data_IF_008509128819
#
_entry.id   IF_008509128819
#
_cell.length_a   1.000
_cell.length_b   1.000
_cell.length_c   1.000
_cell.angle_alpha   90.00
_cell.angle_beta   90.00
_cell.angle_gamma   90.00
#
_symmetry.space_group_name_H-M   'P 1'
#
loop_
_entity.id
_entity.type
_entity.pdbx_description
1 polymer ?
#
# COMPACT_ATOMS: atom_id res chain seq x y z
N UNK A 1 23.44 -45.64 -2.56
CA UNK A 1 23.65 -44.12 -1.84
C UNK A 1 24.15 -43.95 -2.62
N UNK A 2 22.75 -42.70 -3.35
CA UNK A 2 22.45 -41.76 -4.15
C UNK A 2 21.86 -40.49 -3.47
N UNK A 3 22.36 -39.42 -3.32
CA UNK A 3 21.84 -38.19 -3.59
C UNK A 3 21.12 -37.76 -2.85
N UNK A 4 21.63 -37.30 -1.13
CA UNK A 4 21.47 -36.55 -0.14
C UNK A 4 21.81 -34.93 -0.31
N UNK A 5 23.28 -34.75 -1.11
CA UNK A 5 23.64 -33.43 -1.20
C UNK A 5 22.88 -32.02 -1.99
N UNK A 6 22.18 -32.26 -2.69
CA UNK A 6 21.27 -31.42 -3.22
C UNK A 6 20.76 -29.98 -2.46
N UNK A 7 19.81 -30.72 -1.89
CA UNK A 7 19.18 -29.19 -0.96
C UNK A 7 19.97 -28.74 0.04
N UNK A 8 21.11 -29.14 0.55
CA UNK A 8 22.20 -27.94 1.53
C UNK A 8 22.56 -27.19 0.35
N UNK A 9 23.22 -27.35 -1.16
CA UNK A 9 23.79 -26.42 -1.85
C UNK A 9 22.98 -25.29 -2.24
N UNK A 10 21.67 -25.69 -2.00
CA UNK A 10 20.65 -24.39 -2.82
C UNK A 10 20.25 -23.77 -1.45
N UNK A 11 20.13 -24.02 -0.36
CA UNK A 11 19.72 -23.58 0.86
C UNK A 11 20.51 -22.80 1.34
N UNK A 12 21.90 -23.30 1.04
CA UNK A 12 22.96 -21.93 1.36
C UNK A 12 23.69 -21.34 0.43
N UNK A 13 22.91 -21.03 -0.90
CA UNK A 13 23.12 -20.61 -1.72
C UNK A 13 21.63 -18.80 -1.59
N UNK A 14 20.96 -19.47 -1.18
CA UNK A 14 19.47 -18.62 -1.51
C UNK A 14 20.28 -17.86 0.29
N UNK A 15 20.80 -18.24 1.60
CA UNK A 15 21.15 -17.62 2.06
C UNK A 15 22.31 -16.51 2.38
N UNK A 16 23.30 -16.90 1.62
CA UNK A 16 24.44 -15.99 0.91
C UNK A 16 23.80 -14.81 -0.28
N UNK A 17 22.66 -15.46 -0.90
CA UNK A 17 22.29 -14.37 -1.38
C UNK A 17 21.58 -13.21 -0.78
N UNK A 18 20.51 -13.52 0.28
CA UNK A 18 19.88 -12.56 1.08
C UNK A 18 20.70 -11.72 2.10
N UNK A 19 21.70 -12.58 2.28
CA UNK A 19 22.59 -11.67 3.77
C UNK A 19 23.36 -10.57 2.07
N UNK A 20 23.82 -10.53 0.83
CA UNK A 20 24.22 -10.15 0.33
C UNK A 20 23.55 -8.63 -0.19
N UNK A 21 21.79 -9.14 -0.12
CA UNK A 21 20.90 -7.68 -0.52
C UNK A 21 21.04 -7.41 0.21
N UNK A 22 20.70 -7.84 1.96
CA UNK A 22 20.51 -6.70 3.07
C UNK A 22 21.22 -5.77 3.27
N UNK A 23 22.77 -6.76 2.67
CA UNK A 23 24.10 -5.65 3.03
C UNK A 23 24.06 -4.39 1.77
N UNK A 24 23.89 -4.80 0.45
CA UNK A 24 23.35 -3.58 -0.43
C UNK A 24 22.36 -2.57 0.19
N UNK A 25 21.19 -3.16 0.32
CA UNK A 25 19.99 -2.08 1.08
C UNK A 25 20.65 -1.09 2.62
N UNK A 26 21.24 -2.01 3.25
CA UNK A 26 21.88 -1.36 4.50
C UNK A 26 23.17 0.00 4.10
N UNK A 27 23.77 -0.81 3.11
CA UNK A 27 25.02 0.12 2.58
C UNK A 27 24.70 1.95 1.83
N UNK A 28 23.06 1.22 0.77
CA UNK A 28 22.59 2.22 -0.04
C UNK A 28 21.89 3.31 1.23
N UNK A 29 21.31 2.68 2.01
CA UNK A 29 20.73 3.56 3.31
C UNK A 29 21.94 4.56 4.16
N UNK A 30 22.73 4.04 4.49
CA UNK A 30 23.83 4.48 5.34
C UNK A 30 24.06 5.57 3.65
N UNK A 31 24.43 5.40 3.07
CA UNK A 31 24.61 6.65 1.98
C UNK A 31 23.51 7.88 1.62
N UNK A 32 22.49 7.85 1.70
CA UNK A 32 21.13 8.39 1.95
C UNK A 32 21.38 9.88 2.89
N UNK A 33 20.95 11.17 2.34
CA UNK A 33 20.88 11.94 3.46
C UNK A 33 19.74 11.82 4.18
N UNK A 34 19.72 12.43 5.83
CA UNK A 34 18.54 12.55 6.03
C UNK A 34 17.37 13.18 5.86
N UNK A 35 17.55 13.94 4.82
CA UNK A 35 16.14 14.44 3.52
C UNK A 35 15.95 13.32 2.74
N UNK A 36 16.61 13.36 2.30
CA UNK A 36 16.28 11.54 1.18
C UNK A 36 15.80 10.41 2.13
N UNK A 37 16.35 9.94 3.14
CA UNK A 37 15.39 9.26 4.11
C UNK A 37 14.06 9.49 4.41
N UNK A 38 14.20 11.02 4.82
CA UNK A 38 12.92 11.67 4.94
C UNK A 38 11.31 11.39 3.88
N UNK A 39 12.43 11.73 2.80
CA UNK A 39 11.09 11.62 1.47
C UNK A 39 10.77 10.37 1.12
N UNK A 40 11.68 9.13 1.31
CA UNK A 40 11.52 7.80 1.20
C UNK A 40 10.10 7.21 1.97
N UNK A 41 9.75 7.83 3.42
CA UNK A 41 8.82 7.48 3.85
C UNK A 41 7.36 8.28 3.86
N UNK A 42 7.72 9.21 2.88
CA UNK A 42 6.37 9.60 2.43
C UNK A 42 5.70 9.52 1.29
N UNK A 43 3.99 9.01 1.32
CA UNK A 43 3.24 8.68 0.36
C UNK A 43 2.61 9.78 -0.27
N UNK A 44 2.82 10.55 -1.04
CA UNK A 44 2.42 12.19 -1.38
C UNK A 44 0.84 11.61 -2.24
N UNK A 45 0.22 12.55 -2.37
CA UNK A 45 -0.88 12.95 -3.22
C UNK A 45 0.11 13.99 -4.62
N UNK A 46 -0.40 13.85 -5.75
CA UNK A 46 -0.06 14.56 -6.74
C UNK A 46 -1.51 15.51 -7.37
N UNK A 47 -0.94 16.19 -8.53
CA UNK A 47 -1.60 16.92 -8.78
C UNK A 47 -1.65 16.68 -10.64
N UNK A 48 -2.76 16.88 -11.22
CA UNK A 48 -2.59 16.76 -12.84
C UNK A 48 -2.99 15.21 -13.48
N UNK A 49 -3.28 15.32 -14.89
CA UNK A 49 -3.51 13.82 -15.63
C UNK A 49 -3.44 13.82 -16.92
N UNK A 50 -2.15 15.14 -17.67
CA UNK A 50 -1.73 14.54 -18.76
C UNK A 50 -0.41 14.96 -18.74
N UNK A 51 0.25 15.77 -18.04
CA UNK A 51 1.73 15.91 -18.08
C UNK A 51 2.06 16.23 -16.74
N UNK A 52 3.27 15.75 -15.82
CA UNK A 52 3.72 16.86 -15.08
C UNK A 52 3.41 18.33 -14.16
N UNK A 53 3.10 18.85 -13.82
CA UNK A 53 3.15 20.16 -13.73
C UNK A 53 4.04 20.74 -13.28
N UNK A 54 4.85 21.87 -14.40
CA UNK A 54 5.80 22.12 -13.67
C UNK A 54 6.32 23.11 -12.56
N UNK A 55 5.13 23.59 -12.09
CA UNK A 55 5.19 24.19 -10.53
C UNK A 55 5.11 23.17 -9.48
N UNK A 56 5.41 21.88 -9.57
CA UNK A 56 5.52 20.40 -8.83
C UNK A 56 7.00 20.59 -8.61
N UNK A 57 7.72 21.13 -10.14
CA UNK A 57 9.19 20.96 -9.61
C UNK A 57 9.61 21.54 -8.33
N UNK A 58 9.42 22.78 -8.08
CA UNK A 58 9.26 23.53 -7.05
C UNK A 58 9.49 22.83 -5.50
N UNK A 59 8.40 22.04 -5.70
CA UNK A 59 7.55 21.14 -4.74
C UNK A 59 8.23 19.88 -4.34
N UNK A 60 7.79 18.95 -4.98
CA UNK A 60 9.45 17.77 -5.03
C UNK A 60 10.63 18.36 -4.88
N UNK A 61 11.24 18.76 -5.52
CA UNK A 61 12.85 19.17 -6.15
C UNK A 61 13.24 19.09 -4.91
N UNK A 62 14.72 19.12 -4.23
CA UNK A 62 15.81 18.07 -5.18
C UNK A 62 15.30 16.77 -4.86
N UNK A 63 14.15 15.95 -3.73
CA UNK A 63 13.75 15.28 -3.27
C UNK A 63 13.21 14.30 -4.24
N UNK A 64 13.13 12.55 -4.05
CA UNK A 64 11.82 11.57 -4.46
C UNK A 64 11.22 11.18 -3.30
N UNK A 65 9.67 11.66 -3.25
CA UNK A 65 9.30 11.30 -2.17
C UNK A 65 9.27 9.34 -2.70
N UNK A 66 9.24 8.06 -1.56
CA UNK A 66 8.84 7.29 -1.50
C UNK A 66 7.78 6.72 -2.24
N UNK A 67 6.63 7.54 -2.48
CA UNK A 67 4.96 6.69 -3.30
C UNK A 67 4.45 7.82 -3.84
N UNK A 68 3.73 7.64 -4.40
CA UNK A 68 2.58 8.51 -5.35
C UNK A 68 1.31 8.04 -5.03
N UNK A 69 0.05 8.82 -4.22
CA UNK A 69 -1.04 7.80 -4.36
C UNK A 69 -2.00 8.91 -4.97
N UNK A 70 -2.24 8.00 -6.49
CA UNK A 70 -3.51 8.28 -7.40
C UNK A 70 -4.42 8.12 -6.85
N UNK A 71 -5.82 9.22 -7.17
CA UNK A 71 -6.99 9.61 -7.42
C UNK A 71 -7.69 9.26 -8.54
N UNK A 72 -9.33 9.92 -8.82
CA UNK A 72 -9.98 9.81 -9.91
C UNK A 72 -9.63 10.86 -10.38
N UNK A 73 -9.14 11.82 -10.42
CA UNK A 73 -8.56 13.12 -11.15
C UNK A 73 -7.42 12.84 -11.57
N UNK A 74 -6.60 11.94 -11.41
CA UNK A 74 -5.35 11.92 -12.08
C UNK A 74 -5.51 11.10 -13.08
N UNK A 75 -6.45 9.94 -13.69
CA UNK A 75 -6.53 9.71 -14.81
C UNK A 75 -6.93 10.09 -16.00
N UNK A 76 -6.52 10.13 -17.05
CA UNK A 76 -7.11 10.67 -18.29
C UNK A 76 -8.32 9.84 -18.75
N UNK A 77 -8.89 10.53 -19.72
CA UNK A 77 -10.14 9.64 -20.57
C UNK A 77 -9.72 8.02 -21.43
N UNK A 78 -8.45 8.07 -21.42
CA UNK A 78 -7.61 7.04 -22.29
C UNK A 78 -6.27 6.47 -21.41
N UNK A 79 -6.69 5.32 -21.94
CA UNK A 79 -5.32 4.34 -20.97
C UNK A 79 -4.15 4.98 -21.18
N UNK A 80 -3.55 5.13 -22.48
CA UNK A 80 -2.26 5.60 -23.12
C UNK A 80 -2.08 7.18 -22.56
N UNK A 81 -3.09 7.39 -22.37
CA UNK A 81 -2.68 9.16 -21.94
C UNK A 81 -2.51 9.28 -20.25
N UNK A 82 -3.16 8.43 -19.49
CA UNK A 82 -2.96 7.99 -18.23
C UNK A 82 -1.45 7.13 -17.93
N UNK A 83 -1.24 6.34 -18.54
CA UNK A 83 0.49 5.56 -18.95
C UNK A 83 1.84 6.65 -18.94
N UNK A 84 0.75 7.97 -20.18
CA UNK A 84 1.94 8.64 -20.27
C UNK A 84 1.95 9.57 -18.80
N UNK A 85 0.89 10.15 -18.65
CA UNK A 85 1.04 11.20 -17.31
C UNK A 85 1.93 10.69 -16.21
N UNK A 86 1.84 9.11 -15.65
CA UNK A 86 2.44 8.46 -14.59
C UNK A 86 3.90 8.43 -15.19
N UNK A 87 4.43 7.79 -16.78
CA UNK A 87 5.38 7.85 -16.53
C UNK A 87 6.33 9.42 -16.49
N UNK A 88 5.43 10.28 -16.91
CA UNK A 88 6.13 12.18 -16.87
C UNK A 88 6.02 12.45 -15.56
N UNK A 89 5.65 12.20 -14.59
CA UNK A 89 6.02 12.02 -13.15
C UNK A 89 7.26 11.26 -12.57
N UNK A 90 7.28 10.19 -12.81
CA UNK A 90 8.65 9.18 -12.76
C UNK A 90 9.95 10.05 -13.64
N UNK A 91 9.63 10.31 -14.71
CA UNK A 91 10.82 11.43 -14.94
C UNK A 91 10.87 12.56 -14.69
N UNK A 92 10.18 13.37 -14.39
CA UNK A 92 10.38 14.69 -14.11
C UNK A 92 11.06 14.26 -12.37
N UNK A 93 10.64 13.80 -11.73
CA UNK A 93 11.09 13.70 -9.94
C UNK A 93 12.54 13.00 -10.23
N UNK A 94 12.41 12.17 -11.45
CA UNK A 94 14.24 11.67 -11.51
C UNK A 94 14.65 12.83 -12.11
N UNK A 95 14.79 13.25 -12.91
CA UNK A 95 15.49 14.68 -13.09
C UNK A 95 15.55 15.92 -12.64
N UNK A 96 14.89 15.60 -11.64
CA UNK A 96 15.01 16.78 -9.74
C UNK A 96 15.83 16.33 -9.11
N UNK A 97 15.93 15.53 -8.39
CA UNK A 97 16.24 14.67 -7.86
C UNK A 97 17.86 15.18 -8.37
N UNK A 98 18.98 15.01 -6.91
CA UNK A 98 19.94 15.55 -6.65
C UNK A 98 20.83 14.17 -6.04
N UNK A 99 20.06 13.46 -5.94
CA UNK A 99 20.41 12.16 -4.96
C UNK A 99 21.71 11.33 -5.98
N UNK A 100 22.98 10.75 -4.72
CA UNK A 100 23.97 10.21 -6.20
C UNK A 100 23.09 9.05 -6.50
N UNK A 101 22.29 8.12 -5.99
CA UNK A 101 21.60 6.91 -6.13
C UNK A 101 19.64 7.28 -6.32
N UNK A 102 19.31 7.34 -7.23
CA UNK A 102 18.06 7.56 -7.36
C UNK A 102 17.36 6.58 -7.25
N UNK A 103 16.54 6.62 -6.36
CA UNK A 103 15.32 5.48 -6.09
C UNK A 103 13.88 6.14 -6.42
N UNK A 104 13.75 5.47 -7.34
CA UNK A 104 12.14 5.64 -7.98
C UNK A 104 10.97 5.69 -6.90
N UNK A 105 9.75 6.36 -7.06
CA UNK A 105 8.56 5.88 -6.11
C UNK A 105 7.86 4.75 -7.19
N UNK A 106 6.90 4.32 -5.94
CA UNK A 106 5.83 3.61 -6.33
C UNK A 106 4.54 4.10 -6.58
N UNK A 107 3.55 3.85 -7.29
CA UNK A 107 1.93 4.50 -7.58
C UNK A 107 1.15 3.53 -7.02
N UNK A 108 1.09 4.14 -6.49
CA UNK A 108 -0.54 3.46 -5.70
C UNK A 108 -2.33 4.07 -5.72
N UNK A 109 -3.04 3.30 -5.69
CA UNK A 109 -4.39 3.65 -5.35
C UNK A 109 -5.44 2.86 -5.28
N UNK A 110 -6.69 3.29 -5.51
CA UNK A 110 -8.03 2.41 -4.87
C UNK A 110 -8.65 1.69 -5.85
N UNK A 111 -8.49 0.46 -6.43
CA UNK A 111 -8.76 -0.72 -7.08
C UNK A 111 -9.80 -1.75 -6.25
N UNK A 112 -10.62 -0.95 -5.60
CA UNK A 112 -11.98 -2.15 -5.13
C UNK A 112 -12.51 -2.55 -5.53
N UNK A 113 -13.06 -2.21 -6.30
CA UNK A 113 -14.09 -3.04 -6.95
C UNK A 113 -15.40 -1.40 -7.37
N UNK A 114 -16.89 -1.44 -7.66
CA UNK A 114 -17.74 -1.09 -7.19
C UNK A 114 -17.52 0.55 -7.50
N UNK A 115 -18.13 0.91 -6.57
CA UNK A 115 -18.27 2.48 -6.07
C UNK A 115 -16.33 3.14 -6.06
N UNK A 116 -15.42 2.36 -5.60
CA UNK A 116 -14.02 2.34 -5.22
C UNK A 116 -13.05 1.82 -6.32
N UNK A 117 -13.13 2.66 -7.61
CA UNK A 117 -12.43 2.30 -8.58
C UNK A 117 -12.34 3.18 -9.31
N UNK A 118 -10.72 3.82 -9.48
CA UNK A 118 -10.00 4.97 -9.78
C UNK A 118 -10.13 5.00 -11.28
N UNK A 119 -10.19 3.52 -12.20
CA UNK A 119 -10.16 3.91 -13.76
C UNK A 119 -11.07 3.42 -14.40
N UNK A 120 -12.27 3.46 -13.89
CA UNK A 120 -13.68 2.71 -14.46
C UNK A 120 -14.07 3.43 -15.65
N UNK A 121 -13.54 4.78 -16.06
CA UNK A 121 -13.28 5.63 -17.74
C UNK A 121 -12.83 4.85 -18.78
N UNK A 122 -11.58 4.22 -18.20
CA UNK A 122 -10.59 3.68 -19.09
C UNK A 122 -10.41 2.25 -18.93
N UNK A 123 -10.84 1.59 -17.72
CA UNK A 123 -10.88 0.05 -17.85
C UNK A 123 -11.77 -0.99 -18.40
N UNK A 124 -11.92 -2.26 -17.81
CA UNK A 124 -12.56 -2.79 -17.61
C UNK A 124 -13.92 -2.63 -16.79
N UNK A 125 -15.07 -2.99 -16.20
CA UNK A 125 -15.97 -2.76 -15.05
C UNK A 125 -15.18 -3.81 -14.13
N UNK A 126 -14.90 -3.26 -12.84
CA UNK A 126 -14.96 -4.22 -11.66
C UNK A 126 -16.16 -3.82 -10.71
N UNK A 127 -16.73 -5.06 -10.51
CA UNK A 127 -18.00 -4.73 -9.71
C UNK A 127 -17.50 -4.64 -7.87
N UNK A 128 -18.51 -4.42 -7.64
CA UNK A 128 -18.24 -4.40 -5.99
C UNK A 128 -17.69 -5.51 -5.14
N UNK A 129 -16.93 -5.93 -4.06
CA UNK A 129 -16.85 -6.78 -3.97
C UNK A 129 -17.64 -7.97 -3.11
N UNK A 130 -18.80 -7.82 -2.56
CA UNK A 130 -20.50 -8.10 -2.35
C UNK A 130 -20.61 -8.79 -3.46
N UNK A 131 -20.67 -7.88 -4.92
CA UNK A 131 -21.62 -8.61 -6.04
C UNK A 131 -20.22 -9.88 -6.13
N UNK A 132 -19.02 -9.73 -6.44
CA UNK A 132 -18.30 -10.68 -6.76
C UNK A 132 -18.28 -11.91 -6.16
N UNK A 133 -18.60 -11.81 -4.69
CA UNK A 133 -18.53 -13.19 -3.65
C UNK A 133 -19.43 -13.61 -3.68
N UNK A 134 -20.75 -13.15 -4.50
CA UNK A 134 -22.26 -13.66 -4.43
C UNK A 134 -22.33 -13.94 -5.71
N UNK A 135 -21.88 -13.72 -6.78
CA UNK A 135 -22.28 -14.23 -8.28
C UNK A 135 -21.45 -14.45 -8.89
N UNK A 136 -20.12 -14.50 -8.67
CA UNK A 136 -18.69 -15.17 -9.43
C UNK A 136 -18.05 -16.42 -8.49
N UNK A 137 -17.85 -17.64 -9.43
CA UNK A 137 -17.29 -18.67 -9.20
C UNK A 137 -15.53 -18.27 -8.70
N UNK A 138 -14.76 -18.94 -8.25
CA UNK A 138 -13.87 -18.72 -7.40
C UNK A 138 -12.77 -18.41 -8.82
N UNK A 139 -13.01 -19.47 -9.87
CA UNK A 139 -12.25 -19.60 -10.90
C UNK A 139 -12.29 -17.64 -11.90
N UNK A 140 -13.59 -17.62 -11.62
CA UNK A 140 -14.12 -16.53 -12.65
C UNK A 140 -13.88 -14.79 -12.00
N UNK A 141 -13.99 -15.13 -10.48
CA UNK A 141 -13.02 -14.22 -9.87
C UNK A 141 -11.46 -13.85 -9.99
N UNK A 142 -10.56 -14.92 -9.79
CA UNK A 142 -8.96 -15.12 -9.72
C UNK A 142 -9.28 -14.47 -11.27
N UNK A 143 -9.86 -14.87 -12.28
CA UNK A 143 -9.41 -14.54 -13.73
C UNK A 143 -9.91 -13.24 -14.19
N UNK A 144 -11.03 -12.48 -13.09
CA UNK A 144 -11.46 -11.40 -13.40
C UNK A 144 -10.51 -10.20 -12.69
N UNK A 145 -9.94 -10.47 -11.41
CA UNK A 145 -8.94 -10.08 -10.58
C UNK A 145 -7.68 -9.59 -11.54
N UNK A 146 -6.92 -11.21 -12.15
CA UNK A 146 -5.91 -11.12 -12.57
C UNK A 146 -5.95 -10.65 -14.09
N UNK A 147 -6.63 -10.42 -15.06
CA UNK A 147 -7.13 -9.27 -16.02
C UNK A 147 -7.03 -8.09 -15.64
N UNK A 148 -7.87 -7.61 -14.62
CA UNK A 148 -8.24 -5.99 -14.05
C UNK A 148 -6.38 -5.74 -13.50
N UNK A 149 -5.98 -6.58 -12.96
CA UNK A 149 -4.21 -6.18 -12.60
C UNK A 149 -3.36 -6.48 -13.42
N UNK A 150 -3.68 -7.09 -14.66
CA UNK A 150 -2.71 -6.60 -16.13
C UNK A 150 -3.23 -4.72 -16.62
N UNK A 151 -4.09 -4.48 -16.45
CA UNK A 151 -4.82 -3.25 -17.21
C UNK A 151 -4.33 -2.44 -16.08
N UNK A 152 -4.17 -2.58 -15.11
CA UNK A 152 -3.53 -1.70 -13.74
C UNK A 152 -2.04 -1.71 -14.08
N UNK A 153 -1.26 -2.76 -14.00
CA UNK A 153 0.32 -2.48 -13.82
C UNK A 153 0.62 -2.00 -15.22
N UNK A 154 -0.16 -2.38 -16.62
CA UNK A 154 0.01 -1.62 -17.83
C UNK A 154 -0.33 0.08 -17.61
N UNK A 155 -1.10 0.54 -16.85
CA UNK A 155 -0.77 1.71 -16.10
C UNK A 155 0.30 2.47 -16.06
N UNK A 156 1.59 1.68 -15.16
CA UNK A 156 2.41 1.81 -14.16
C UNK A 156 2.15 1.44 -12.99
N UNK A 157 1.06 1.43 -12.42
CA UNK A 157 0.73 1.58 -10.85
C UNK A 157 1.55 -0.06 -10.42
N UNK A 158 1.72 0.07 -9.20
CA UNK A 158 2.48 -1.10 -8.22
C UNK A 158 1.84 -1.60 -7.49
N UNK A 159 0.62 -0.52 -6.38
CA UNK A 159 0.32 -1.21 -5.34
C UNK A 159 -1.10 -0.40 -5.47
N UNK A 160 -1.80 -2.08 -4.80
CA UNK A 160 -4.04 -1.22 -5.00
C UNK A 160 -3.90 -1.28 -3.60
N UNK A 161 -4.78 -0.72 -3.14
CA UNK A 161 -4.88 -0.18 -1.90
C UNK A 161 -6.29 -0.93 -1.37
N UNK A 162 -6.22 -2.48 -1.26
CA UNK A 162 -7.29 -3.00 -1.38
C UNK A 162 -6.42 -5.06 -1.44
N UNK A 163 -7.63 -6.00 -0.92
CA UNK A 163 -8.85 -5.36 -0.41
C UNK A 163 -8.81 -5.44 1.31
N UNK A 164 -10.91 -4.84 1.66
CA UNK A 164 -10.89 -4.86 2.62
C UNK A 164 -11.44 -6.04 3.46
N UNK A 165 -10.41 -6.23 4.15
CA UNK A 165 -10.82 -7.78 5.44
C UNK A 165 -11.31 -7.16 6.68
N UNK A 166 -12.65 -6.74 6.36
CA UNK A 166 -13.38 -6.70 7.63
C UNK A 166 -15.06 -7.51 7.65
N UNK A 167 -15.18 -7.47 8.78
CA UNK A 167 -16.28 -8.15 8.96
C UNK A 167 -17.84 -6.96 9.10
N UNK A 168 -18.52 -6.41 8.40
CA UNK A 168 -19.33 -5.42 8.93
C UNK A 168 -20.12 -5.86 9.70
N UNK A 169 -21.03 -6.69 10.15
CA UNK A 169 -22.35 -6.90 10.46
C UNK A 169 -22.56 -6.24 11.98
N UNK A 170 -21.46 -7.18 12.78
CA UNK A 170 -21.60 -7.27 14.18
C UNK A 170 -21.19 -6.23 14.70
N UNK A 171 -20.68 -5.01 14.34
CA UNK A 171 -20.49 -3.46 14.27
C UNK A 171 -21.21 -2.45 13.67
N UNK A 172 -22.16 -2.70 12.70
CA UNK A 172 -23.18 -1.78 12.12
C UNK A 172 -22.23 -1.13 11.15
N UNK A 173 -21.10 -1.80 10.33
CA UNK A 173 -20.37 -0.74 9.73
C UNK A 173 -21.23 -0.33 8.11
N UNK A 174 -22.15 0.44 8.11
CA UNK A 174 -22.98 0.34 6.74
C UNK A 174 -22.54 1.38 6.14
N UNK A 175 -20.80 2.11 6.44
CA UNK A 175 -20.56 3.21 5.47
C UNK A 175 -19.72 2.44 4.21
N UNK A 176 -19.03 1.38 4.98
CA UNK A 176 -18.59 0.32 3.87
C UNK A 176 -19.00 -0.77 3.14
N UNK A 177 -20.39 -0.77 3.44
CA UNK A 177 -21.44 -1.54 2.38
C UNK A 177 -21.20 -2.77 1.49
N UNK A 178 -21.28 -2.56 0.24
CA UNK A 178 -20.57 -3.50 -0.62
C UNK A 178 -19.45 -3.65 -0.76
N UNK A 179 -18.59 -2.96 -0.81
CA UNK A 179 -17.24 -2.51 -0.23
C UNK A 179 -16.54 -3.92 0.53
N UNK A 180 -17.06 -4.54 1.32
CA UNK A 180 -17.15 -5.70 1.79
C UNK A 180 -17.79 -7.04 0.98
N UNK A 181 -17.04 -7.85 0.90
CA UNK A 181 -16.97 -9.27 0.40
C UNK A 181 -18.31 -10.25 1.10
N UNK A 182 -18.43 -9.73 2.30
CA UNK A 182 -19.42 -10.63 2.78
C UNK A 182 -19.54 -10.39 4.73
N UNK A 183 -20.33 -10.61 5.17
CA UNK A 183 -20.42 -10.64 6.73
C UNK A 183 -19.79 -12.11 7.50
N UNK A 184 -19.64 -12.82 6.44
CA UNK A 184 -19.13 -14.41 6.82
C UNK A 184 -17.75 -14.46 6.74
N UNK A 185 -17.17 -15.04 8.13
CA UNK A 185 -15.55 -15.06 7.99
C UNK A 185 -15.38 -15.19 6.75
N UNK A 186 -15.62 -16.87 6.27
CA UNK A 186 -15.09 -17.88 5.38
C UNK A 186 -15.19 -16.85 4.09
N UNK A 187 -16.24 -16.48 3.85
CA UNK A 187 -16.36 -15.83 2.64
C UNK A 187 -15.78 -14.18 2.70
N UNK A 188 -15.19 -13.94 3.23
CA UNK A 188 -14.31 -12.69 3.20
C UNK A 188 -13.20 -13.04 3.37
N UNK A 189 -12.70 -14.17 3.66
CA UNK A 189 -11.16 -15.28 3.97
C UNK A 189 -10.78 -15.66 2.53
N UNK A 190 -11.53 -16.18 1.92
CA UNK A 190 -12.07 -16.87 0.79
C UNK A 190 -11.43 -15.96 -0.38
N UNK A 191 -12.17 -14.95 -0.75
CA UNK A 191 -12.38 -13.68 -1.43
C UNK A 191 -11.48 -12.79 -1.16
N UNK A 192 -10.92 -12.79 -0.57
CA UNK A 192 -9.76 -11.73 -0.07
C UNK A 192 -8.22 -12.25 -0.66
N UNK A 193 -8.49 -13.61 -0.35
CA UNK A 193 -7.01 -14.70 -0.55
C UNK A 193 -7.26 -14.48 -2.19
N UNK A 194 -8.43 -14.71 -2.68
CA UNK A 194 -8.57 -14.55 -4.32
C UNK A 194 -8.36 -13.89 -4.97
N UNK A 195 -8.61 -12.26 -4.30
CA UNK A 195 -8.01 -10.76 -4.85
C UNK A 195 -6.98 -10.55 -5.21
N UNK A 196 -5.92 -10.98 -3.91
CA UNK A 196 -4.73 -10.36 -3.69
C UNK A 196 -4.15 -11.70 -4.67
N UNK A 197 -4.24 -13.18 -5.04
CA UNK A 197 -3.44 -13.43 -5.94
C UNK A 197 -4.06 -12.83 -7.42
N UNK A 198 -5.26 -13.10 -7.21
CA UNK A 198 -5.25 -12.25 -8.89
C UNK A 198 -4.99 -11.29 -9.20
N UNK A 199 -4.26 -10.01 -8.28
CA UNK A 199 -3.77 -8.83 -8.24
C UNK A 199 -2.37 -9.46 -8.53
N UNK A 200 -1.86 -10.29 -7.40
CA UNK A 200 0.06 -11.17 -8.55
C UNK A 200 0.01 -11.43 -9.58
N UNK A 201 -1.43 -12.38 -9.72
CA UNK A 201 -0.73 -12.83 -11.20
C UNK A 201 -1.01 -12.01 -12.46
N UNK A 202 -1.49 -10.80 -12.09
CA UNK A 202 -1.26 -9.41 -12.85
C UNK A 202 -0.25 -8.59 -12.81
N UNK A 203 0.64 -8.60 -11.66
CA UNK A 203 1.65 -8.37 -11.08
C UNK A 203 1.00 -6.83 -10.28
N UNK A 204 0.18 -6.73 -9.45
CA UNK A 204 0.31 -5.91 -8.71
C UNK A 204 -0.17 -6.22 -7.34
N UNK A 205 1.00 -5.67 -6.44
CA UNK A 205 1.15 -5.95 -4.75
C UNK A 205 -0.42 -5.19 -4.21
N UNK A 206 -0.94 -5.88 -3.26
CA UNK A 206 -2.33 -5.49 -2.45
C UNK A 206 -1.99 -4.99 -1.30
N UNK A 207 -2.69 -4.06 -0.53
CA UNK A 207 -2.41 -3.92 0.72
C UNK A 207 -3.94 -4.18 0.97
N UNK A 208 -4.02 -4.81 2.74
CA UNK A 208 -5.06 -5.26 3.05
C UNK A 208 -5.62 -4.63 3.92
N UNK A 209 -6.62 -3.81 3.93
CA UNK A 209 -7.17 -2.65 5.06
C UNK A 209 -8.32 -3.05 5.76
N UNK A 210 -8.71 -1.41 6.57
CA UNK A 210 -8.07 -1.25 6.89
C UNK A 210 -7.55 -1.75 9.05
N UNK A 211 -6.44 -2.61 9.10
CA UNK A 211 -6.03 -2.75 9.89
C UNK A 211 -6.10 -2.03 11.64
N UNK A 212 -6.51 -2.47 12.68
CA UNK A 212 -7.51 -4.06 12.98
C UNK A 212 -9.05 -3.59 12.53
N UNK A 213 -9.33 -2.82 11.82
CA UNK A 213 -10.79 -2.91 11.22
C UNK A 213 -11.29 -1.33 11.53
N UNK A 214 -12.68 -1.13 11.27
CA UNK A 214 -13.26 0.20 11.75
C UNK A 214 -14.27 -0.15 12.37
N UNK A 215 -15.42 0.43 12.80
CA UNK A 215 -16.81 0.75 13.47
C UNK A 215 -17.69 1.07 12.89
N UNK A 216 -18.69 1.65 12.96
CA UNK A 216 -19.81 2.51 12.51
C UNK A 216 -19.33 4.32 12.07
N UNK A 217 -18.43 4.23 12.69
CA UNK A 217 -17.69 5.80 12.45
C UNK A 217 -17.18 5.86 11.29
N UNK A 218 -17.85 6.64 10.52
CA UNK A 218 -16.73 6.61 8.73
C UNK A 218 -15.59 7.66 9.47
N UNK A 219 -14.33 7.37 9.45
CA UNK A 219 -12.72 7.75 9.65
C UNK A 219 -12.75 9.11 8.86
N UNK A 220 -13.73 9.61 7.56
CA UNK A 220 -13.13 10.81 6.91
C UNK A 220 -13.99 11.71 7.50
N UNK A 221 -15.10 11.78 8.38
CA UNK A 221 -15.88 12.54 8.90
C UNK A 221 -15.93 12.71 10.31
N UNK A 222 -15.64 11.59 11.63
CA UNK A 222 -14.71 12.01 12.76
C UNK A 222 -13.96 10.65 13.55
N UNK A 223 -13.40 10.56 14.62
CA UNK A 223 -13.07 9.69 15.24
C UNK A 223 -14.14 8.34 15.71
N UNK A 224 -13.23 7.33 15.47
CA UNK A 224 -14.11 6.02 15.15
C UNK A 224 -13.44 5.53 16.51
N UNK A 225 -14.32 4.73 17.32
CA UNK A 225 -13.42 3.84 18.40
C UNK A 225 -13.91 2.21 18.66
N UNK A 226 -12.92 1.65 18.89
CA UNK A 226 -13.20 0.08 19.06
C UNK A 226 -13.22 -0.23 20.16
N UNK A 227 -14.44 -0.20 21.08
CA UNK A 227 -14.73 -0.35 22.53
C UNK A 227 -15.17 -1.70 23.41
N UNK A 228 -14.34 -2.10 22.98
CA UNK A 228 -14.94 -4.12 23.24
C UNK A 228 -13.93 -4.77 24.26
N UNK A 229 -14.12 -5.91 24.61
CA UNK A 229 -13.02 -6.79 25.49
C UNK A 229 -11.97 -6.83 24.52
N UNK A 230 -10.79 -7.48 25.12
CA UNK A 230 -9.35 -8.39 24.71
C UNK A 230 -10.39 -9.14 23.60
N UNK A 231 -10.69 -10.35 24.27
CA UNK A 231 -11.47 -11.19 23.52
C UNK A 231 -12.05 -10.74 22.12
N UNK A 232 -12.93 -10.31 22.56
CA UNK A 232 -13.84 -9.89 21.13
C UNK A 232 -13.33 -9.31 19.96
N UNK A 233 -12.09 -8.46 20.44
CA UNK A 233 -11.03 -7.64 19.68
C UNK A 233 -10.16 -8.83 18.93
N UNK A 234 -9.75 -9.82 19.24
CA UNK A 234 -8.95 -10.41 18.69
C UNK A 234 -9.74 -11.39 17.78
N UNK A 235 -10.95 -11.67 18.24
CA UNK A 235 -11.53 -12.59 17.31
C UNK A 235 -13.04 -11.84 16.38
N UNK A 236 -13.27 -10.54 16.67
CA UNK A 236 -13.73 -10.47 15.50
C UNK A 236 -13.44 -8.46 14.62
N UNK A 237 -12.13 -8.60 14.72
CA UNK A 237 -11.38 -7.81 14.42
C UNK A 237 -9.75 -8.67 13.69
N UNK A 238 -9.38 -8.81 14.54
CA UNK A 238 -8.05 -9.44 14.28
C UNK A 238 -7.90 -10.46 13.73
N UNK A 239 -8.57 -11.76 13.78
CA UNK A 239 -8.48 -12.80 13.70
C UNK A 239 -8.46 -13.03 11.54
N UNK A 240 -9.20 -11.89 10.82
CA UNK A 240 -9.20 -12.10 9.83
C UNK A 240 -8.32 -11.45 8.96
N UNK A 241 -7.47 -10.15 9.94
CA UNK A 241 -6.22 -10.21 9.35
C UNK A 241 -5.48 -11.19 9.76
N UNK A 242 -4.99 -12.08 10.76
CA UNK A 242 -4.24 -13.16 11.22
C UNK A 242 -3.48 -14.03 9.97
N UNK A 243 -5.19 -14.34 9.40
CA UNK A 243 -5.38 -15.29 8.41
C UNK A 243 -4.82 -15.22 7.17
N UNK A 244 -4.39 -13.91 6.56
CA UNK A 244 -4.29 -13.12 5.10
C UNK A 244 -2.55 -13.02 5.55
N UNK A 245 -2.36 -12.10 6.75
CA UNK A 245 -0.70 -11.69 6.86
C UNK A 245 -0.05 -12.49 7.52
N UNK A 246 -0.38 -13.46 8.35
CA UNK A 246 0.16 -14.21 8.82
C UNK A 246 1.95 -14.69 8.54
N UNK A 247 2.50 -13.95 8.90
CA UNK A 247 3.91 -14.14 8.40
C UNK A 247 3.95 -14.10 7.02
N UNK A 248 3.32 -12.77 6.60
CA UNK A 248 3.44 -12.14 4.92
C UNK A 248 4.22 -11.68 4.97
N UNK A 249 4.71 -10.85 4.07
CA UNK A 249 5.39 -9.68 3.27
C UNK A 249 4.87 -8.72 2.51
N UNK A 250 3.85 -9.21 2.45
CA UNK A 250 2.75 -7.78 1.73
C UNK A 250 2.75 -6.40 2.24
N UNK A 251 1.47 -6.14 2.04
CA UNK A 251 1.14 -4.42 2.49
C UNK A 251 -0.20 -4.33 3.52
N UNK A 252 0.17 -3.78 4.45
CA UNK A 252 -0.81 -3.87 5.07
C UNK A 252 -1.37 -2.01 5.62
N UNK A 253 -2.58 -1.72 5.33
CA UNK A 253 -2.79 0.02 5.52
C UNK A 253 -3.19 -0.25 6.81
N UNK A 254 -2.68 1.09 7.88
CA UNK A 254 -3.76 1.06 9.36
C UNK A 254 -4.93 2.21 9.48
N UNK A 255 -5.66 1.40 9.82
CA UNK A 255 -6.63 2.89 10.17
C UNK A 255 -6.34 3.48 11.50
N UNK A 256 -7.49 4.67 11.69
CA UNK A 256 -6.89 5.55 12.31
C UNK A 256 -8.09 5.46 13.83
N UNK A 257 -8.95 4.69 13.57
CA UNK A 257 -9.61 3.73 14.96
C UNK A 257 -8.70 3.91 15.80
N UNK A 258 -9.24 4.33 17.51
CA UNK A 258 -9.07 3.90 18.81
C UNK A 258 -9.26 2.85 19.21
N UNK A 259 -8.33 1.87 20.37
CA UNK A 259 -8.56 1.11 20.47
C UNK A 259 -8.45 1.00 22.03
N UNK A 260 -9.14 1.58 23.05
CA UNK A 260 -8.84 2.43 24.37
C UNK A 260 -8.19 1.43 25.46
N UNK A 261 -8.05 -0.32 25.14
CA UNK A 261 -8.05 -1.27 25.85
C UNK A 261 -6.51 -1.58 25.61
N UNK A 262 -6.06 -1.43 24.56
CA UNK A 262 -4.43 -1.27 24.24
C UNK A 262 -3.85 0.19 24.56
N UNK A 263 -4.49 1.40 24.09
CA UNK A 263 -3.82 2.23 24.10
C UNK A 263 -4.76 3.54 23.59
N UNK A 264 -5.47 4.54 24.40
CA UNK A 264 -5.96 5.53 24.22
C UNK A 264 -5.33 6.54 23.03
N UNK A 265 -5.47 6.05 21.98
CA UNK A 265 -4.70 6.95 20.62
C UNK A 265 -5.31 6.31 19.16
N UNK A 266 -5.16 6.78 18.21
CA UNK A 266 -5.32 6.66 16.92
C UNK A 266 -4.45 4.97 16.94
N UNK A 267 -4.75 3.96 16.05
CA UNK A 267 -3.73 2.71 15.94
C UNK A 267 -2.95 2.97 15.60
N UNK A 268 -2.87 4.02 14.25
CA UNK A 268 -1.71 4.29 13.52
C UNK A 268 -0.72 4.96 14.50
N UNK A 269 -0.96 5.51 16.01
CA UNK A 269 -0.05 6.02 16.62
C UNK A 269 0.30 4.85 17.92
N UNK A 270 -0.45 3.82 18.10
CA UNK A 270 -0.06 2.78 18.74
C UNK A 270 1.04 2.15 18.89
N UNK A 271 2.14 2.41 19.06
CA UNK A 271 3.32 1.87 19.11
C UNK A 271 2.78 -0.04 19.65
N UNK A 272 2.17 -0.26 20.84
CA UNK A 272 1.27 -1.26 21.06
C UNK A 272 1.23 -2.04 20.44
N UNK A 273 0.19 -2.13 19.49
CA UNK A 273 -0.86 -1.99 18.77
C UNK A 273 0.19 -2.47 17.47
N UNK A 274 1.21 -1.92 16.95
CA UNK A 274 1.80 -2.44 15.58
C UNK A 274 3.24 -3.10 15.88
N UNK A 275 3.62 -2.61 17.13
CA UNK A 275 5.09 -3.76 17.26
C UNK A 275 4.45 -5.13 17.91
N UNK A 276 3.70 -5.06 19.32
CA UNK A 276 3.07 -5.86 19.41
C UNK A 276 1.72 -6.76 19.48
N UNK A 277 1.15 -6.37 18.74
CA UNK A 277 -0.11 -6.91 18.15
C UNK A 277 0.77 -7.88 16.31
N UNK A 278 0.50 -6.11 15.59
CA UNK A 278 1.01 -6.76 13.96
C UNK A 278 2.54 -7.23 14.01
N UNK A 279 3.28 -6.87 14.77
CA UNK A 279 4.90 -7.67 14.21
C UNK A 279 5.18 -8.71 14.72
N UNK A 280 4.68 -8.60 16.35
CA UNK A 280 5.06 -9.81 17.29
C UNK A 280 3.87 -10.81 16.84
N UNK A 281 2.90 -10.40 17.34
CA UNK A 281 1.41 -11.32 17.58
C UNK A 281 1.42 -12.26 16.20
N UNK A 282 1.53 -11.18 15.13
CA UNK A 282 0.84 -11.73 13.66
C UNK A 282 2.31 -11.87 13.26
N UNK A 283 3.34 -12.01 13.72
CA UNK A 283 4.23 -12.45 12.50
C UNK A 283 4.83 -11.54 11.25
N UNK A 284 3.76 -10.26 11.58
CA UNK A 284 3.76 -9.72 9.81
C UNK A 284 5.40 -9.08 9.67
N UNK A 285 6.08 -8.79 8.47
CA UNK A 285 7.06 -8.63 7.74
C UNK A 285 6.99 -7.54 7.17
N UNK A 286 6.08 -7.54 6.37
CA UNK A 286 5.99 -6.48 5.06
C UNK A 286 5.93 -5.44 5.43
N UNK A 287 5.89 -3.94 4.52
CA UNK A 287 5.14 -3.08 4.73
C UNK A 287 3.90 -2.35 5.40
N UNK A 288 4.26 -1.18 6.36
CA UNK A 288 3.19 -1.23 7.59
C UNK A 288 3.01 0.36 6.59
N UNK A 289 1.85 0.56 5.88
CA UNK A 289 1.22 1.70 5.22
C UNK A 289 0.16 2.15 6.39
N UNK A 290 0.22 4.12 6.49
CA UNK A 290 -0.91 4.72 7.29
C UNK A 290 -2.07 4.85 6.46
N UNK A 291 -3.19 5.11 6.49
CA UNK A 291 -4.39 5.86 6.05
C UNK A 291 -3.82 7.19 6.00
N UNK A 292 -4.67 8.16 4.98
CA UNK A 292 -4.15 9.29 4.70
C UNK A 292 -4.21 10.09 6.19
N UNK A 293 -3.06 11.19 6.37
CA UNK A 293 -3.00 11.58 7.34
C UNK A 293 -3.42 13.09 7.98
N UNK A 294 -3.83 13.57 6.43
CA UNK A 294 -5.16 14.83 6.26
C UNK A 294 -6.22 14.26 6.88
N UNK A 295 -6.79 13.27 7.68
CA UNK A 295 -8.52 13.11 7.92
C UNK A 295 -8.67 13.61 9.08
N UNK A 296 -9.89 13.60 8.97
CA UNK A 296 -10.48 15.17 9.71
C UNK A 296 -10.35 14.46 11.49
N UNK A 297 -10.93 12.69 11.01
CA UNK A 297 -10.27 11.79 12.09
C UNK A 297 -9.08 12.01 13.47
N UNK A 298 -7.84 12.11 12.64
CA UNK A 298 -7.04 12.79 12.86
C UNK A 298 -6.54 14.57 13.44
N UNK A 299 -7.73 15.17 13.07
CA UNK A 299 -7.49 16.82 13.18
C UNK A 299 -8.20 17.11 14.44
N UNK A 300 -9.20 15.99 15.16
CA UNK A 300 -9.64 16.03 16.55
C UNK A 300 -8.81 16.32 17.94
N UNK A 301 -8.50 17.34 18.38
CA UNK A 301 -7.54 17.58 19.62
C UNK A 301 -6.38 18.44 19.12
N UNK A 302 -6.70 19.21 17.97
CA UNK A 302 -5.61 20.51 17.66
C UNK A 302 -4.87 19.92 17.05
N UNK A 303 -4.39 18.53 16.88
CA UNK A 303 -2.68 17.89 16.21
C UNK A 303 -2.77 17.99 14.92
N UNK A 304 -1.14 18.86 14.68
CA UNK A 304 -1.11 19.27 13.26
C UNK A 304 -1.03 17.75 12.14
N UNK A 305 -0.83 17.90 11.03
CA UNK A 305 -0.56 17.00 10.29
C UNK A 305 0.99 16.12 10.15
N UNK A 306 2.05 17.74 10.83
CA UNK A 306 3.38 17.31 11.00
C UNK A 306 3.63 16.25 12.14
N UNK A 307 2.60 16.40 13.38
CA UNK A 307 3.10 15.65 14.42
C UNK A 307 1.73 14.37 14.56
N UNK A 308 1.31 14.45 13.58
CA UNK A 308 0.06 13.07 12.73
C UNK A 308 1.54 11.85 12.41
N UNK A 309 1.95 12.89 11.46
CA UNK A 309 3.41 12.07 11.31
C UNK A 309 4.59 11.20 11.46
N UNK A 310 4.63 12.21 12.49
CA UNK A 310 5.62 11.78 13.40
C UNK A 310 5.76 11.17 14.45
N UNK A 311 4.45 11.07 14.90
CA UNK A 311 3.91 9.75 16.00
C UNK A 311 3.60 8.70 15.20
N UNK A 312 3.45 8.71 13.93
CA UNK A 312 3.26 7.14 13.10
C UNK A 312 4.25 6.42 12.38
N UNK A 313 5.27 7.13 12.16
CA UNK A 313 6.43 6.72 12.71
C UNK A 313 7.38 6.37 13.39
N UNK A 314 6.78 7.17 14.40
CA UNK A 314 7.46 6.63 15.99
C UNK A 314 6.83 5.52 16.60
N UNK A 315 5.70 5.04 15.76
CA UNK A 315 5.46 3.90 16.56
C UNK A 315 5.21 3.04 15.74
N UNK A 316 6.16 2.91 14.69
CA UNK A 316 6.25 1.50 13.90
C UNK A 316 6.16 1.41 12.35
N UNK A 317 4.78 2.41 12.09
CA UNK A 317 4.54 2.56 10.42
C UNK A 317 6.10 2.84 9.55
N UNK A 318 5.84 2.22 8.77
CA UNK A 318 7.01 2.63 7.21
C UNK A 318 6.55 3.58 6.32
N UNK A 319 5.51 3.77 6.09
CA UNK A 319 5.11 4.57 5.14
C UNK A 319 4.24 5.01 5.63
N UNK A 320 4.07 6.91 5.56
CA UNK A 320 3.01 7.85 6.10
C UNK A 320 2.47 8.45 4.88
N UNK A 321 0.91 7.67 4.51
CA UNK A 321 0.56 8.80 3.68
C UNK A 321 0.30 10.19 3.69
N UNK A 322 -0.18 11.21 3.00
CA UNK A 322 -0.56 12.51 2.85
C UNK A 322 -0.90 13.16 1.83
N UNK A 323 -2.22 13.58 1.93
CA UNK A 323 -3.05 13.68 0.58
C UNK A 323 -2.54 15.08 0.08
N UNK A 324 -2.11 16.04 1.37
CA UNK A 324 -2.07 17.37 1.65
C UNK A 324 -0.48 17.97 0.72
N UNK A 325 -0.50 19.13 0.06
CA UNK A 325 0.99 19.66 -0.62
C UNK A 325 1.40 19.64 0.89
N UNK A 326 2.37 18.81 1.41
CA UNK A 326 3.46 19.57 2.27
C UNK A 326 4.56 18.95 2.53
N UNK A 327 4.92 18.33 1.32
CA UNK A 327 6.31 17.46 1.11
C UNK A 327 7.59 18.09 1.64
N UNK A 328 7.80 19.24 1.93
CA UNK A 328 9.05 19.85 2.22
C UNK A 328 9.07 19.97 3.19
N UNK A 329 8.17 20.90 3.68
CA UNK A 329 7.45 20.76 5.30
C UNK A 329 7.56 19.22 6.18
N UNK A 330 7.55 18.57 5.56
CA UNK A 330 7.19 17.04 6.29
C UNK A 330 8.72 16.33 6.28
N UNK A 331 9.55 16.50 4.95
CA UNK A 331 10.89 16.08 4.47
C UNK A 331 11.77 17.09 6.22
N UNK A 332 11.63 18.32 6.18
CA UNK A 332 12.27 19.08 6.92
C UNK A 332 12.17 19.10 8.49
N UNK A 333 10.62 18.50 8.96
CA UNK A 333 10.37 17.88 10.54
C UNK A 333 11.21 16.59 10.98
N UNK A 334 10.95 15.82 10.09
CA UNK A 334 11.86 14.39 9.71
C UNK A 334 12.76 14.38 10.22
N UNK A 335 13.68 15.08 8.69
CA UNK A 335 15.48 15.01 9.10
C UNK A 335 16.05 16.02 10.14
N UNK A 336 15.05 16.58 10.95
CA UNK A 336 15.14 17.68 11.81
C UNK A 336 15.29 17.20 13.14
N UNK A 337 13.98 16.11 12.97
CA UNK A 337 14.16 15.00 14.54
C UNK A 337 14.93 13.92 14.15
N UNK A 338 15.25 13.20 13.13
CA UNK A 338 16.79 12.53 12.87
C UNK A 338 17.85 12.87 13.91
N UNK A 339 18.41 14.44 13.42
CA UNK A 339 19.18 14.69 13.37
C UNK A 339 19.52 14.89 15.22
N UNK A 340 18.44 15.06 15.99
CA UNK A 340 18.13 14.91 17.37
C UNK A 340 17.75 13.94 17.96
N UNK A 341 17.48 12.88 17.63
CA UNK A 341 16.68 11.40 17.99
C UNK A 341 17.29 10.13 17.26
N UNK A 342 18.30 9.67 18.04
CA UNK A 342 19.02 8.72 17.39
C UNK A 342 18.16 7.49 17.17
N UNK A 343 17.25 7.93 18.76
CA UNK A 343 16.34 6.18 18.27
C UNK A 343 14.76 6.39 17.22
N UNK A 344 14.57 7.69 16.53
CA UNK A 344 13.87 8.01 15.54
C UNK A 344 14.86 7.68 14.31
N UNK A 345 16.00 8.50 13.74
CA UNK A 345 16.83 7.69 12.91
C UNK A 345 16.90 6.31 12.48
N UNK A 346 16.94 4.77 14.12
CA UNK A 346 17.12 4.02 13.91
C UNK A 346 15.84 3.68 12.97
N UNK A 347 14.56 4.18 13.38
CA UNK A 347 13.11 3.68 13.10
C UNK A 347 13.20 4.12 11.77
N UNK A 348 13.79 5.24 11.12
CA UNK A 348 13.39 5.76 9.71
C UNK A 348 14.69 4.72 8.59
N UNK A 349 15.78 4.69 9.41
CA UNK A 349 16.47 3.43 8.63
C UNK A 349 15.67 1.99 8.65
N UNK A 350 15.12 1.63 9.51
CA UNK A 350 14.34 0.19 9.61
C UNK A 350 12.93 0.52 8.25
N UNK A 351 12.43 1.47 8.20
CA UNK A 351 11.49 2.00 7.61
C UNK A 351 11.76 1.91 6.27
N UNK A 352 12.63 2.69 5.81
CA UNK A 352 13.28 2.85 4.34
C UNK A 352 14.04 1.30 3.95
N UNK A 353 14.61 0.88 4.67
CA UNK A 353 14.41 -0.82 4.49
C UNK A 353 13.56 -1.67 4.25
N UNK A 354 12.44 -1.54 5.00
CA UNK A 354 11.20 -2.24 4.72
C UNK A 354 10.72 -1.66 3.46
N UNK A 355 11.03 -0.25 2.77
CA UNK A 355 10.36 0.21 1.22
C UNK A 355 11.39 -0.17 0.52
N UNK A 356 12.45 -0.01 0.61
CA UNK A 356 12.93 -0.89 -0.37
C UNK A 356 13.44 -2.09 -0.48
N UNK A 357 13.40 -2.77 0.43
CA UNK A 357 12.61 -4.21 0.26
C UNK A 357 11.23 -4.47 -0.14
N UNK A 358 10.02 -3.61 0.20
CA UNK A 358 8.91 -3.76 -1.05
C UNK A 358 9.25 -2.95 -2.52
N UNK A 359 10.14 -2.37 -3.04
CA UNK A 359 10.67 -2.08 -4.14
C UNK A 359 10.99 -3.00 -4.70
N UNK A 360 11.98 -3.47 -4.30
CA UNK A 360 12.44 -4.76 -4.78
C UNK A 360 11.11 -6.00 -5.47
N UNK A 361 10.74 -5.77 -4.66
CA UNK A 361 9.54 -6.69 -4.70
C UNK A 361 8.24 -6.66 -5.90
N UNK A 362 7.95 -4.81 -5.98
CA UNK A 362 7.47 -4.48 -7.24
C UNK A 362 8.61 -4.61 -8.02
N UNK A 363 9.14 -5.07 -8.20
CA UNK A 363 10.39 -4.65 -9.43
C UNK A 363 10.62 -3.71 -10.00
N UNK A 364 10.85 -2.39 -8.82
CA UNK A 364 11.46 -1.12 -9.41
C UNK A 364 12.62 -0.44 -9.19
N UNK A 365 13.16 -1.30 -8.14
CA UNK A 365 14.75 -1.35 -8.11
C UNK A 365 14.81 -2.71 -8.46
N UNK A 366 16.46 -2.99 -8.54
CA UNK A 366 16.98 -4.13 -8.14
C UNK A 366 17.68 -4.37 -7.56
N UNK A 367 18.70 -6.01 -7.25
CA UNK A 367 19.05 -6.21 -5.95
C UNK A 367 20.02 -5.20 -6.01
N UNK A 368 20.65 -4.71 -6.44
CA UNK A 368 21.55 -3.47 -6.53
C UNK A 368 21.08 -2.16 -5.74
N UNK A 369 19.70 -2.17 -5.45
CA UNK A 369 19.02 -0.67 -5.20
C UNK A 369 18.43 0.03 -7.09
N UNK A 370 19.23 -0.33 -7.99
CA UNK A 370 19.10 0.60 -9.23
C UNK A 370 17.92 0.38 -9.92
N UNK A 371 17.24 1.66 -10.48
CA UNK A 371 15.90 1.47 -11.19
C UNK A 371 16.03 0.59 -12.18
N UNK A 372 14.87 0.02 -12.18
CA UNK A 372 14.69 -0.96 -13.20
C UNK A 372 13.88 -0.29 -14.20
N UNK A 373 13.78 -0.21 -15.45
CA UNK A 373 12.77 0.17 -16.49
C UNK A 373 12.10 -0.81 -17.16
N UNK A 374 11.31 -0.76 -16.08
CA UNK A 374 9.80 -1.54 -16.89
C UNK A 374 8.96 -1.08 -17.68
N UNK A 375 8.44 -2.22 -18.93
CA UNK A 375 7.90 -1.62 -19.58
C UNK A 375 7.15 -0.14 -19.91
N UNK A 376 7.03 -0.11 -20.88
CA UNK A 376 6.14 0.86 -22.02
C UNK A 376 4.85 -0.02 -21.72
N UNK A 377 3.69 1.10 -22.27
CA UNK A 377 2.80 0.72 -22.05
C UNK A 377 2.60 -0.10 -23.20
N UNK A 378 1.50 -0.49 -23.35
CA UNK A 378 1.35 -1.96 -24.44
C UNK A 378 -0.20 -1.66 -24.70
N UNK A 379 -0.85 -1.33 -25.76
CA UNK A 379 -2.09 -1.06 -25.78
C UNK A 379 -2.85 -2.32 -26.11
N UNK A 380 -2.05 -3.33 -27.09
CA UNK A 380 -2.54 -4.35 -27.39
C UNK A 380 -2.77 -5.38 -26.25
N UNK A 381 -1.71 -5.26 -25.41
CA UNK A 381 -2.16 -6.32 -24.09
C UNK A 381 -3.12 -5.83 -23.20
N UNK A 382 -3.52 -4.51 -22.97
CA UNK A 382 -4.23 -3.59 -22.39
C UNK A 382 -5.78 -3.88 -22.98
N UNK A 383 -6.13 -3.76 -23.60
CA UNK A 383 -7.20 -4.04 -24.36
C UNK A 383 -7.55 -5.39 -24.64
N UNK A 384 -6.73 -6.12 -24.87
CA UNK A 384 -6.99 -7.87 -24.19
C UNK A 384 -7.28 -8.20 -23.24
N UNK A 385 -6.49 -7.82 -22.35
CA UNK A 385 -6.92 -8.36 -20.92
C UNK A 385 -8.60 -7.40 -20.37
N UNK A 386 -8.89 -6.12 -20.78
CA UNK A 386 -10.40 -5.82 -20.72
C UNK A 386 -10.95 -6.70 -21.59
N UNK A 387 -10.78 -6.59 -22.47
CA UNK A 387 -12.02 -7.76 -23.56
C UNK A 387 -12.48 -9.29 -22.45
N UNK A 388 -11.03 -9.89 -22.27
CA UNK A 388 -11.47 -11.12 -20.85
C UNK A 388 -11.51 -10.41 -19.73
N UNK A 389 -11.77 -9.74 -19.22
CA UNK A 389 -12.36 -8.97 -17.93
C UNK A 389 -13.87 -8.94 -18.63
N UNK A 390 -14.38 -8.17 -19.81
CA UNK A 390 -15.51 -8.03 -20.02
C UNK A 390 -16.57 -9.63 -20.26
N UNK A 391 -15.53 -10.51 -20.88
CA UNK A 391 -16.00 -11.89 -21.20
C UNK A 391 -16.74 -12.70 -20.68
N UNK A 392 -15.70 -12.35 -19.05
CA UNK A 392 -16.15 -13.24 -17.88
C UNK A 392 -17.63 -12.63 -17.02
N UNK A 393 -17.40 -11.34 -17.12
CA UNK A 393 -18.70 -10.59 -16.80
C UNK A 393 -19.68 -10.90 -17.48
N UNK A 394 -19.82 -10.94 -18.57
CA UNK A 394 -21.33 -11.23 -19.45
C UNK A 394 -21.47 -12.55 -19.23
N UNK A 395 -20.40 -13.84 -19.15
CA UNK A 395 -20.90 -14.71 -18.84
C UNK A 395 -22.11 -15.43 -17.81
N UNK A 396 -21.41 -14.43 -16.67
CA UNK A 396 -22.53 -14.53 -15.33
C UNK A 396 -23.39 -13.14 -15.19
N UNK A 397 -23.42 -12.85 -15.79
CA UNK A 397 -24.78 -12.09 -16.17
C UNK A 397 -25.92 -12.43 -17.06
N UNK A 398 -25.97 -13.77 -17.32
CA UNK A 398 -27.19 -14.62 -17.95
C UNK A 398 -27.29 -15.36 -17.08
#
# INVERSE_FOLDING_TARGET
MKNVFLPLFSFFYILINCFAEENIVKSTISAMSPEEKAAQVLMMGIEGKKIFPSYLGDYFGPYAPGAFILFGYNFSDTPQASAAYIKSVKQSIQKLSKAEKFIPPFFASDFEGGRVYRIRKIASYLPAPKYVAENLSEDDALALYTHTAEQIALLGIHLNLAPIVEKGKTMGIGFLGDRLFSHDKDIILKYSKIFIEGMKNGGIISAVKHFPGNVNTDPHLSKSVIDVDEETFYKEFVDLFKEIIYDSDGVVLISHVEVPFIEKTPFCFSKKGIENILRDKLKFRGLIITDDMAMKALKEGGRSTSDNVISAISAGCDMVMCSEPRFRELITIISNKMKTDNSFEKRIDEAVFNILKMKMKMGIIDESCMPIEKNKFNEKKFYSAKEAAEKILKKNTN
#
